data_IF_901081602829
#
_entry.id   IF_901081602829
#
_cell.length_a   1.000
_cell.length_b   1.000
_cell.length_c   1.000
_cell.angle_alpha   90.00
_cell.angle_beta   90.00
_cell.angle_gamma   90.00
#
_symmetry.space_group_name_H-M   'P 1'
#
loop_
_entity.id
_entity.type
_entity.pdbx_description
1 polymer ?
#
# COMPACT_ATOMS: atom_id res chain seq x y z
N UNK A 1 2.44 16.86 -12.60
CA UNK A 1 1.77 16.32 -11.52
C UNK A 1 1.95 16.93 -10.14
N UNK A 2 1.15 17.07 -9.30
CA UNK A 2 1.03 17.62 -7.73
C UNK A 2 0.79 16.02 -7.64
N UNK A 3 1.32 15.53 -6.28
CA UNK A 3 0.97 14.31 -5.16
C UNK A 3 1.36 14.71 -3.68
N UNK A 4 0.22 14.55 -3.16
CA UNK A 4 0.73 15.03 -1.79
C UNK A 4 0.57 13.66 -0.84
N UNK A 5 1.48 13.90 0.30
CA UNK A 5 1.84 12.53 1.06
C UNK A 5 1.14 13.17 2.65
N UNK A 6 0.16 12.24 3.38
CA UNK A 6 -0.31 12.63 4.18
C UNK A 6 0.33 11.85 5.65
N UNK A 7 0.96 12.57 6.37
CA UNK A 7 1.72 11.68 7.44
C UNK A 7 3.46 12.23 7.32
N UNK A 8 4.09 12.90 7.67
CA UNK A 8 5.51 12.89 7.18
C UNK A 8 6.25 11.82 8.25
N UNK A 9 5.39 10.71 8.72
CA UNK A 9 6.75 9.68 9.28
C UNK A 9 7.75 9.16 8.58
N UNK A 10 8.30 8.10 9.16
CA UNK A 10 9.13 7.35 8.40
C UNK A 10 8.18 6.39 7.08
N UNK A 11 7.60 6.47 7.02
CA UNK A 11 7.02 5.57 5.67
C UNK A 11 6.48 6.84 4.51
N UNK A 12 5.82 7.82 5.18
CA UNK A 12 5.80 8.89 4.44
C UNK A 12 6.92 9.93 3.62
N UNK A 13 7.87 9.88 4.58
CA UNK A 13 9.06 10.86 3.76
C UNK A 13 9.86 9.85 3.05
N UNK A 14 10.05 8.59 3.54
CA UNK A 14 10.30 7.36 2.09
C UNK A 14 9.48 6.99 0.95
N UNK A 15 8.37 7.54 1.10
CA UNK A 15 7.50 7.92 -0.13
C UNK A 15 7.49 9.15 -1.00
N UNK A 16 7.82 10.53 -0.44
CA UNK A 16 8.52 11.02 -0.66
C UNK A 16 9.75 11.22 -1.60
N UNK A 17 10.58 10.39 -0.71
CA UNK A 17 11.87 10.60 -1.39
C UNK A 17 12.00 9.42 -2.87
N UNK A 18 11.27 8.21 -2.45
CA UNK A 18 11.61 7.08 -3.87
C UNK A 18 10.33 8.19 -5.10
N UNK A 19 9.28 8.48 -4.65
CA UNK A 19 8.95 9.64 -5.73
C UNK A 19 9.42 10.48 -6.56
N UNK A 20 10.13 11.71 -5.40
CA UNK A 20 11.08 12.40 -5.83
C UNK A 20 12.31 11.88 -6.55
N UNK A 21 12.95 10.51 -6.29
CA UNK A 21 14.18 10.21 -7.03
C UNK A 21 13.84 9.51 -8.38
N UNK A 22 12.45 8.89 -8.41
CA UNK A 22 11.89 8.69 -9.78
C UNK A 22 12.16 10.00 -10.76
N UNK A 23 11.86 11.35 -10.50
CA UNK A 23 12.09 12.27 -10.93
C UNK A 23 10.62 12.73 -11.86
N UNK A 24 9.13 11.95 -11.44
CA UNK A 24 7.85 11.56 -12.60
C UNK A 24 7.20 13.28 -12.24
N UNK A 25 6.78 13.51 -10.73
CA UNK A 25 6.05 14.36 -10.52
C UNK A 25 6.67 15.64 -10.46
N UNK A 26 6.23 16.80 -10.74
CA UNK A 26 6.29 18.16 -10.49
C UNK A 26 6.43 18.80 -9.43
N UNK A 27 5.80 18.69 -8.15
CA UNK A 27 5.56 18.63 -6.67
C UNK A 27 4.84 17.32 -6.08
N UNK A 28 5.78 17.39 -4.93
CA UNK A 28 5.32 16.61 -3.76
C UNK A 28 5.25 17.32 -2.90
N UNK A 29 3.81 17.30 -1.92
CA UNK A 29 3.51 17.64 -0.79
C UNK A 29 3.36 16.72 0.84
N UNK A 30 4.44 17.25 1.48
CA UNK A 30 4.35 16.53 2.48
C UNK A 30 3.96 17.72 3.73
N UNK A 31 2.86 16.72 4.80
CA UNK A 31 1.32 17.37 5.43
C UNK A 31 1.89 16.75 6.59
N UNK A 32 1.73 17.46 8.04
CA UNK A 32 1.82 16.14 8.97
C UNK A 32 1.23 17.37 9.97
N UNK A 33 0.61 16.88 11.66
CA UNK A 33 -0.02 18.02 12.34
C UNK A 33 1.60 18.14 13.14
N UNK A 34 2.63 17.91 13.08
CA UNK A 34 3.44 18.06 13.93
C UNK A 34 3.62 19.15 13.36
N UNK A 35 3.63 20.20 14.13
CA UNK A 35 4.70 21.92 14.08
C UNK A 35 5.84 21.62 13.12
N UNK A 36 6.42 21.89 12.35
CA UNK A 36 7.49 22.41 11.59
C UNK A 36 7.86 20.88 11.12
N UNK A 37 7.34 19.29 11.45
CA UNK A 37 8.38 18.60 10.81
C UNK A 37 8.16 18.25 9.90
N UNK A 38 6.87 18.60 8.97
CA UNK A 38 7.10 17.87 7.47
C UNK A 38 7.72 18.92 6.73
N UNK A 39 7.73 20.16 7.19
CA UNK A 39 9.02 21.37 7.03
C UNK A 39 10.45 20.59 6.64
N UNK A 40 10.87 20.53 8.16
CA UNK A 40 11.76 19.86 8.32
C UNK A 40 12.23 18.79 7.58
N UNK A 41 11.67 17.79 7.16
CA UNK A 41 11.56 16.49 6.28
C UNK A 41 11.62 17.29 5.12
N UNK A 42 11.16 17.77 4.28
CA UNK A 42 10.84 18.30 2.95
C UNK A 42 12.35 19.08 2.56
N UNK A 43 12.61 20.25 3.62
CA UNK A 43 14.20 20.57 3.69
C UNK A 43 15.16 19.46 3.44
N UNK A 44 15.14 18.62 4.43
CA UNK A 44 16.13 17.46 4.50
C UNK A 44 16.24 16.97 3.31
N UNK A 45 15.20 16.31 2.68
CA UNK A 45 14.59 16.00 1.24
C UNK A 45 15.20 16.30 -0.19
N UNK A 46 14.89 17.89 0.07
CA UNK A 46 15.68 18.70 -1.43
C UNK A 46 16.95 18.63 -0.94
N UNK A 47 17.63 18.92 0.36
CA UNK A 47 18.93 18.71 0.14
C UNK A 47 19.92 17.81 -0.49
N UNK A 48 19.17 16.83 -0.47
CA UNK A 48 19.39 15.45 -1.58
C UNK A 48 19.36 15.63 -3.31
N UNK A 49 18.52 16.81 -3.61
CA UNK A 49 18.18 16.32 -5.03
C UNK A 49 19.53 16.79 -5.79
N UNK A 50 20.78 17.67 -6.04
CA UNK A 50 21.72 18.00 -6.61
C UNK A 50 22.76 16.60 -6.31
N UNK A 51 22.56 15.50 -5.34
CA UNK A 51 23.18 14.19 -5.13
C UNK A 51 22.40 13.33 -5.72
N UNK A 52 21.26 13.37 -5.59
CA UNK A 52 20.41 12.11 -6.72
C UNK A 52 19.86 12.82 -7.86
N UNK A 53 20.24 13.64 -8.63
CA UNK A 53 19.60 14.32 -9.92
C UNK A 53 18.15 13.96 -10.31
N UNK A 54 17.47 15.06 -9.34
CA UNK A 54 15.88 15.02 -9.28
C UNK A 54 15.65 16.10 -9.38
N UNK A 55 14.44 16.91 -9.61
CA UNK A 55 14.20 18.20 -9.88
C UNK A 55 12.82 18.32 -9.10
N UNK A 56 12.25 16.93 -9.04
CA UNK A 56 10.84 17.54 -7.98
C UNK A 56 10.74 18.06 -6.76
N UNK A 57 10.01 19.32 -6.70
CA UNK A 57 10.15 20.20 -5.67
C UNK A 57 9.03 19.35 -4.44
N UNK A 58 9.87 19.24 -3.55
CA UNK A 58 9.08 18.64 -1.79
C UNK A 58 9.18 19.85 -1.19
N UNK A 59 7.34 20.10 -0.62
CA UNK A 59 7.29 21.26 0.09
C UNK A 59 6.87 20.28 1.74
N UNK A 60 7.06 20.86 2.49
CA UNK A 60 6.61 20.30 3.83
C UNK A 60 5.35 21.76 4.16
N UNK A 61 4.35 21.53 5.04
CA UNK A 61 3.10 21.97 5.46
C UNK A 61 2.66 21.65 7.03
N UNK A 62 2.14 22.32 8.08
CA UNK A 62 1.82 21.88 8.96
C UNK A 62 0.64 21.91 8.84
N UNK A 63 -0.34 20.81 9.15
CA UNK A 63 -2.09 20.68 9.30
C UNK A 63 -2.40 22.23 8.24
N UNK A 64 -1.86 22.34 6.99
CA UNK A 64 -2.71 22.95 6.42
C UNK A 64 -3.00 22.61 4.98
N UNK A 65 -4.29 22.25 4.70
CA UNK A 65 -4.98 21.55 3.98
C UNK A 65 -5.08 22.57 2.57
N UNK A 66 -4.99 23.57 2.49
CA UNK A 66 -4.83 24.68 1.54
C UNK A 66 -3.88 24.00 0.63
N UNK A 67 -2.70 23.62 0.75
CA UNK A 67 -1.25 23.02 0.01
C UNK A 67 -1.83 22.06 -0.54
N UNK A 68 -2.49 21.59 -0.25
CA UNK A 68 -2.61 20.04 -1.13
C UNK A 68 -3.56 20.04 -2.22
N UNK A 69 -4.33 21.56 -2.40
CA UNK A 69 -5.37 21.70 -3.38
C UNK A 69 -4.61 21.43 -4.82
N UNK A 70 -5.78 21.02 -5.49
CA UNK A 70 -5.42 20.45 -6.95
C UNK A 70 -4.22 19.34 -6.84
N UNK A 71 -4.10 18.40 -5.67
CA UNK A 71 -3.70 17.32 -5.74
C UNK A 71 -3.84 16.12 -6.66
N UNK A 72 -3.45 15.82 -7.64
CA UNK A 72 -3.53 14.46 -8.81
C UNK A 72 -3.39 13.08 -7.60
N UNK A 73 -2.72 12.68 -6.79
CA UNK A 73 -2.55 11.69 -6.28
C UNK A 73 -2.63 12.16 -4.77
N UNK A 74 -3.06 11.45 -3.99
CA UNK A 74 -2.98 11.98 -2.61
C UNK A 74 -2.75 10.38 -1.68
N UNK A 75 -1.63 10.61 -1.06
CA UNK A 75 -1.01 9.12 -0.39
C UNK A 75 -1.25 9.05 1.16
N UNK A 76 -2.25 8.73 1.79
CA UNK A 76 -2.85 8.71 3.34
C UNK A 76 -1.46 7.40 4.12
N UNK A 77 -0.40 7.97 4.75
CA UNK A 77 0.08 7.48 5.30
C UNK A 77 0.04 7.72 7.03
N UNK A 78 -0.72 8.58 7.35
CA UNK A 78 -1.34 9.13 8.65
C UNK A 78 -1.78 8.08 9.81
N UNK A 79 -1.42 7.32 10.83
CA UNK A 79 -1.98 6.61 11.40
C UNK A 79 -0.85 6.65 12.92
N UNK A 80 -1.08 5.51 13.86
CA UNK A 80 -0.80 5.80 14.40
C UNK A 80 -0.73 4.30 15.16
N UNK A 81 0.93 3.64 15.22
CA UNK A 81 1.16 2.13 15.42
C UNK A 81 0.27 1.57 16.66
N UNK A 82 0.17 0.30 16.91
CA UNK A 82 -0.10 -0.20 17.85
C UNK A 82 0.71 -0.31 18.89
N UNK A 83 0.22 0.43 20.34
CA UNK A 83 1.17 0.48 21.33
C UNK A 83 0.91 -0.45 22.40
N UNK A 84 1.73 -1.31 23.40
CA UNK A 84 2.01 -1.70 24.70
C UNK A 84 0.20 -1.20 25.17
N UNK A 85 -0.41 -2.95 25.47
CA UNK A 85 -1.87 -2.60 25.89
C UNK A 85 -2.73 -2.18 25.13
N UNK A 86 -2.60 -1.66 23.72
CA UNK A 86 -3.87 -1.52 23.08
C UNK A 86 -4.39 -2.32 22.46
N UNK A 87 -6.00 -2.23 22.60
CA UNK A 87 -6.83 -3.29 21.64
C UNK A 87 -6.59 -3.05 20.52
N UNK A 88 -7.15 -4.45 19.49
CA UNK A 88 -7.25 -4.03 18.17
C UNK A 88 -8.27 -2.88 17.77
N UNK A 89 -9.61 -3.18 18.61
CA UNK A 89 -10.39 -2.18 18.49
C UNK A 89 -10.51 -0.72 18.86
N UNK A 90 -9.88 -0.43 19.50
CA UNK A 90 -8.66 1.03 20.11
C UNK A 90 -7.96 1.63 18.89
N UNK A 91 -7.06 0.53 18.73
CA UNK A 91 -6.36 1.31 17.44
C UNK A 91 -7.11 1.47 16.28
N UNK A 92 -8.26 0.41 15.86
CA UNK A 92 -9.41 0.71 14.92
C UNK A 92 -10.07 1.90 14.96
N UNK A 93 -10.57 2.26 16.05
CA UNK A 93 -11.36 3.33 16.53
C UNK A 93 -10.10 4.41 16.15
N UNK A 94 -9.11 4.75 16.86
CA UNK A 94 -8.25 6.17 16.66
C UNK A 94 -7.66 6.08 15.16
N UNK A 95 -7.79 4.71 14.59
CA UNK A 95 -6.39 5.14 12.81
C UNK A 95 -8.03 5.39 12.02
N UNK A 96 -9.42 4.54 12.34
CA UNK A 96 -10.80 5.45 11.41
C UNK A 96 -11.05 7.01 11.85
N UNK A 97 -10.53 7.37 12.91
CA UNK A 97 -11.00 9.22 13.15
C UNK A 97 -10.05 9.70 12.65
N UNK A 98 -8.84 9.25 12.62
CA UNK A 98 -7.79 9.97 11.62
C UNK A 98 -7.83 10.12 10.11
N UNK A 99 -8.02 8.35 9.47
CA UNK A 99 -8.34 8.47 8.33
C UNK A 99 -9.76 9.07 7.62
N UNK A 100 -10.73 9.21 8.37
CA UNK A 100 -11.71 9.90 8.15
C UNK A 100 -11.52 11.37 7.73
N UNK A 101 -10.90 11.98 9.36
CA UNK A 101 -10.51 13.52 9.01
C UNK A 101 -9.71 14.07 8.15
N UNK A 102 -8.56 12.99 7.35
CA UNK A 102 -7.49 13.27 6.53
C UNK A 102 -8.59 12.98 5.13
N UNK A 103 -9.28 12.07 4.80
CA UNK A 103 -10.01 11.69 3.47
C UNK A 103 -10.86 12.55 3.18
N UNK A 104 -11.60 13.23 4.38
CA UNK A 104 -12.72 14.40 3.87
C UNK A 104 -12.07 15.77 3.79
N UNK A 105 -10.98 16.47 4.54
CA UNK A 105 -10.03 17.35 4.03
C UNK A 105 -9.38 17.07 2.23
N UNK A 106 -9.00 16.26 2.38
CA UNK A 106 -8.41 15.95 1.19
C UNK A 106 -9.07 16.29 -0.19
N UNK A 107 -10.41 15.94 0.05
CA UNK A 107 -11.18 15.81 -1.23
C UNK A 107 -12.11 17.28 -0.91
N UNK A 108 -12.23 17.79 0.07
CA UNK A 108 -12.34 19.04 -0.26
C UNK A 108 -11.71 20.27 -0.93
N UNK A 109 -10.27 19.96 -1.09
CA UNK A 109 -9.11 20.62 -1.49
C UNK A 109 -8.85 19.93 -2.79
N UNK A 110 -8.58 18.21 -3.05
CA UNK A 110 -8.49 17.75 -3.99
C UNK A 110 -9.83 16.87 -4.36
N UNK A 111 -10.82 17.06 -5.04
CA UNK A 111 -11.99 16.60 -4.98
C UNK A 111 -11.90 15.69 -6.17
N UNK A 112 -10.85 15.33 -7.59
CA UNK A 112 -10.82 14.53 -8.09
C UNK A 112 -9.41 14.14 -8.40
N UNK A 113 -8.71 13.88 -7.20
CA UNK A 113 -7.54 13.15 -6.43
C UNK A 113 -7.76 11.19 -6.65
N UNK A 114 -6.80 10.87 -6.89
CA UNK A 114 -7.06 9.45 -6.63
C UNK A 114 -5.99 9.15 -5.49
N UNK A 115 -6.99 8.38 -4.64
CA UNK A 115 -6.35 8.18 -3.16
C UNK A 115 -5.70 6.95 -3.01
N UNK A 116 -3.83 6.69 -2.61
CA UNK A 116 -3.55 5.39 -2.07
C UNK A 116 -3.42 5.22 -0.45
N UNK A 117 -4.15 4.22 0.08
CA UNK A 117 -4.08 4.39 1.54
C UNK A 117 -2.98 3.32 1.88
N UNK A 118 -2.30 3.80 3.11
CA UNK A 118 -0.81 2.83 3.64
C UNK A 118 -1.74 2.43 4.70
N UNK A 119 -1.98 3.71 5.50
CA UNK A 119 -2.66 3.33 7.14
C UNK A 119 -3.29 2.44 7.49
N UNK A 120 -2.91 1.73 8.35
CA UNK A 120 -3.20 0.12 8.77
C UNK A 120 -4.58 0.25 9.96
N UNK A 121 -5.61 -0.97 10.44
CA UNK A 121 -5.58 -1.77 8.71
C UNK A 121 -6.10 -1.14 7.71
N UNK A 122 -4.94 -1.60 6.42
CA UNK A 122 -5.11 -1.61 5.72
C UNK A 122 -6.48 -1.11 4.52
N UNK A 123 -7.04 -2.58 4.76
CA UNK A 123 -7.71 -3.25 4.02
C UNK A 123 -8.97 -2.17 4.29
N UNK A 124 -9.22 -2.06 5.83
CA UNK A 124 -10.17 -1.60 6.58
C UNK A 124 -10.38 -0.16 6.31
N UNK A 125 -8.95 0.45 6.47
CA UNK A 125 -9.07 1.67 6.30
C UNK A 125 -9.30 2.37 4.69
N UNK A 126 -9.07 1.64 3.64
CA UNK A 126 -9.16 1.74 2.39
C UNK A 126 -10.96 2.01 2.29
N UNK A 127 -11.72 0.77 2.61
CA UNK A 127 -13.29 0.90 2.97
C UNK A 127 -13.83 1.78 3.55
N UNK A 128 -12.74 2.24 4.86
CA UNK A 128 -13.65 3.77 5.00
C UNK A 128 -13.36 4.95 4.41
N UNK A 129 -11.83 5.26 3.60
CA UNK A 129 -11.80 5.67 2.80
C UNK A 129 -12.92 6.02 1.72
N UNK A 130 -13.85 4.60 1.18
CA UNK A 130 -14.63 5.06 -0.17
C UNK A 130 -15.36 5.38 0.51
N UNK A 131 -16.36 4.76 1.76
CA UNK A 131 -17.68 5.42 2.64
C UNK A 131 -17.57 6.47 2.51
N UNK A 132 -16.39 7.24 3.39
CA UNK A 132 -16.36 8.71 3.46
C UNK A 132 -16.19 9.66 2.43
N UNK A 133 -15.51 9.19 1.25
CA UNK A 133 -15.33 10.14 0.30
C UNK A 133 -16.46 9.80 -0.96
N UNK A 134 -16.82 8.90 -0.95
CA UNK A 134 -17.88 9.09 -2.34
C UNK A 134 -17.28 8.82 -3.78
N UNK A 135 -15.68 8.84 -3.34
CA UNK A 135 -14.98 8.91 -5.19
C UNK A 135 -15.23 7.12 -5.70
N UNK A 136 -15.26 7.47 -7.23
CA UNK A 136 -15.18 6.50 -7.94
C UNK A 136 -14.27 5.57 -7.25
N UNK A 137 -14.88 4.20 -7.00
CA UNK A 137 -13.85 2.76 -6.49
C UNK A 137 -12.86 2.55 -7.15
N UNK A 138 -12.16 3.04 -8.46
CA UNK A 138 -11.00 2.94 -9.41
C UNK A 138 -10.23 4.24 -8.84
N UNK A 139 -10.84 5.82 -7.99
CA UNK A 139 -9.86 6.56 -7.50
C UNK A 139 -9.04 6.15 -5.89
N UNK A 140 -9.71 4.83 -5.31
CA UNK A 140 -9.30 4.43 -3.82
C UNK A 140 -8.18 3.37 -3.97
N UNK A 141 -7.28 3.31 -3.89
CA UNK A 141 -6.54 2.12 -3.67
C UNK A 141 -5.57 1.76 -2.14
N UNK A 142 -5.91 0.63 -1.78
CA UNK A 142 -4.72 0.12 -0.60
C UNK A 142 -3.75 -0.48 -1.16
N UNK A 143 -2.18 -0.14 -0.72
CA UNK A 143 -1.39 -0.35 -1.05
C UNK A 143 -0.62 -2.01 -0.43
N UNK A 144 -1.50 -2.47 0.34
CA UNK A 144 -0.78 -3.88 0.77
C UNK A 144 -0.59 -4.84 -0.14
N UNK A 145 -0.88 -5.59 -0.97
CA UNK A 145 -0.45 -6.63 -1.61
C UNK A 145 0.78 -6.46 -2.67
N UNK A 146 1.28 -5.12 -2.94
CA UNK A 146 2.10 -4.06 -3.63
C UNK A 146 3.74 -4.66 -2.70
N UNK A 147 3.40 -4.73 -1.47
CA UNK A 147 4.02 -4.75 -0.54
C UNK A 147 4.05 -6.15 -0.49
N UNK A 148 3.55 -6.80 -0.04
CA UNK A 148 3.56 -8.49 0.63
C UNK A 148 3.81 -9.32 -0.31
N UNK A 149 4.05 -8.50 -1.85
CA UNK A 149 4.37 -9.37 -3.00
C UNK A 149 6.21 -9.22 -3.20
N UNK A 150 6.28 -8.03 -3.09
CA UNK A 150 8.00 -7.61 -2.62
C UNK A 150 8.48 -8.24 -1.54
N UNK A 151 7.68 -9.02 -0.61
CA UNK A 151 8.41 -9.73 0.64
C UNK A 151 8.56 -11.05 -0.03
N UNK A 152 7.51 -11.67 -0.78
CA UNK A 152 7.13 -13.08 -1.51
C UNK A 152 8.54 -13.02 -2.07
N UNK A 153 8.85 -11.93 -3.05
CA UNK A 153 9.54 -12.80 -4.47
C UNK A 153 11.16 -12.12 -3.48
N UNK A 154 11.12 -11.46 -2.74
CA UNK A 154 12.72 -11.29 -1.43
C UNK A 154 12.94 -12.70 -1.17
N UNK A 155 11.61 -13.11 -0.19
CA UNK A 155 11.70 -14.63 0.23
C UNK A 155 12.44 -15.98 -0.73
N UNK A 156 11.42 -15.84 -1.86
CA UNK A 156 11.38 -16.49 -3.18
C UNK A 156 12.82 -16.38 -3.65
N UNK A 157 13.70 -15.26 -3.86
CA UNK A 157 14.79 -15.14 -4.35
C UNK A 157 16.06 -16.11 -3.27
N UNK A 158 15.65 -15.67 -2.07
CA UNK A 158 16.58 -16.00 -1.01
C UNK A 158 16.57 -17.31 -0.81
N UNK A 159 15.68 -18.06 -1.12
CA UNK A 159 15.65 -19.54 -1.19
C UNK A 159 16.18 -20.45 -2.71
N UNK A 160 16.02 -19.89 -3.63
CA UNK A 160 16.49 -19.92 -4.96
C UNK A 160 17.95 -19.49 -5.50
N UNK A 161 18.52 -18.62 -4.19
CA UNK A 161 19.62 -18.31 -4.55
C UNK A 161 19.95 -17.39 -5.38
N UNK A 162 19.17 -16.75 -5.62
CA UNK A 162 19.49 -16.35 -7.24
C UNK A 162 19.11 -14.75 -6.89
N UNK A 163 19.11 -13.68 -8.16
CA UNK A 163 18.91 -12.32 -8.18
C UNK A 163 17.51 -12.06 -7.79
N UNK A 164 17.41 -11.35 -6.93
CA UNK A 164 15.55 -10.79 -6.78
C UNK A 164 15.28 -10.22 -8.49
N UNK A 165 15.92 -9.64 -8.91
CA UNK A 165 15.24 -9.01 -11.07
C UNK A 165 15.00 -10.24 -11.16
N UNK A 166 15.21 -11.42 -10.93
CA UNK A 166 15.05 -13.05 -12.18
C UNK A 166 13.74 -13.51 -11.34
N UNK A 167 13.06 -12.85 -10.39
CA UNK A 167 11.97 -13.70 -9.70
C UNK A 167 10.56 -12.98 -9.45
N UNK A 168 9.88 -13.83 -10.10
CA UNK A 168 8.11 -12.96 -9.61
C UNK A 168 7.10 -14.44 -8.93
N UNK A 169 6.38 -13.09 -8.30
CA UNK A 169 5.80 -13.46 -7.58
C UNK A 169 4.31 -12.59 -7.08
N UNK A 170 3.27 -12.97 -6.92
CA UNK A 170 2.30 -12.12 -6.36
C UNK A 170 1.57 -12.59 -5.34
N UNK A 171 1.43 -11.83 -4.43
CA UNK A 171 0.32 -12.04 -3.02
C UNK A 171 -0.94 -11.08 -2.88
N UNK A 172 -2.12 -11.62 -3.19
CA UNK A 172 -3.33 -11.26 -2.84
C UNK A 172 -4.53 -11.81 -1.41
N UNK A 173 -5.57 -10.74 -1.38
CA UNK A 173 -6.18 -11.16 -0.08
C UNK A 173 -5.31 -10.20 0.52
N UNK A 174 -6.38 -10.02 2.08
CA UNK A 174 -5.99 -8.66 2.74
C UNK A 174 -5.07 -8.90 3.44
N UNK A 175 -4.41 -7.87 3.72
CA UNK A 175 -3.40 -7.26 3.90
C UNK A 175 -2.76 -7.70 5.73
N UNK A 176 -2.90 -8.85 5.83
CA UNK A 176 -2.50 -9.38 7.71
C UNK A 176 -1.58 -10.89 6.99
N UNK A 177 -1.05 -11.07 8.02
CA UNK A 177 -0.71 -12.54 8.38
C UNK A 177 -1.24 -13.62 7.81
N UNK A 178 -2.60 -13.39 8.65
CA UNK A 178 -4.30 -14.94 7.87
C UNK A 178 -4.18 -14.11 6.51
N UNK A 179 -4.58 -13.20 6.32
CA UNK A 179 -5.20 -12.56 4.93
C UNK A 179 -4.29 -12.93 4.07
N UNK A 180 -3.27 -12.70 3.79
CA UNK A 180 -2.09 -13.30 2.83
C UNK A 180 -2.32 -14.37 1.99
N UNK A 181 -2.66 -14.34 0.69
CA UNK A 181 -2.59 -15.63 -0.40
C UNK A 181 -1.91 -15.47 -1.13
N UNK A 182 -0.96 -16.08 -1.04
CA UNK A 182 0.50 -16.09 -1.72
C UNK A 182 -0.02 -16.66 -2.91
N UNK A 183 -0.17 -16.43 -4.52
CA UNK A 183 0.20 -17.37 -5.59
C UNK A 183 0.84 -18.23 -5.90
N UNK A 184 2.00 -19.08 -5.51
CA UNK A 184 2.41 -19.95 -5.53
C UNK A 184 3.06 -20.70 -6.54
N UNK A 185 1.64 -21.14 -7.21
CA UNK A 185 1.49 -21.44 -8.31
C UNK A 185 2.00 -20.50 -9.67
N UNK A 186 1.73 -19.43 -9.96
CA UNK A 186 2.43 -18.04 -10.57
C UNK A 186 3.55 -17.78 -10.23
N UNK A 187 4.18 -18.12 -9.15
CA UNK A 187 5.74 -17.87 -9.05
C UNK A 187 6.61 -18.17 -9.75
N UNK A 188 7.50 -17.74 -10.60
CA UNK A 188 8.29 -17.87 -10.91
C UNK A 188 9.80 -17.63 -10.98
N UNK A 189 10.66 -18.19 -11.45
CA UNK A 189 12.39 -17.43 -12.35
C UNK A 189 12.25 -17.48 -13.06
N UNK A 190 11.88 -16.07 -14.22
CA UNK A 190 12.50 -16.35 -15.28
C UNK A 190 11.37 -16.85 -16.12
N UNK A 191 10.47 -16.84 -15.61
CA UNK A 191 9.06 -17.67 -16.89
C UNK A 191 9.18 -19.45 -16.18
N UNK A 192 9.99 -19.56 -15.79
CA UNK A 192 10.22 -21.10 -14.89
C UNK A 192 9.75 -21.56 -13.77
N UNK A 193 8.15 -22.21 -13.85
CA UNK A 193 7.90 -22.31 -11.77
C UNK A 193 8.86 -22.33 -11.09
N UNK A 194 9.00 -21.78 -9.37
CA UNK A 194 9.69 -21.95 -8.41
C UNK A 194 9.94 -23.63 -7.98
N UNK A 195 8.51 -23.98 -8.39
CA UNK A 195 8.49 -25.43 -8.02
C UNK A 195 9.85 -27.12 -8.79
N UNK A 196 10.16 -25.77 -9.67
CA UNK A 196 11.08 -26.78 -10.24
C UNK A 196 12.33 -26.76 -10.25
N UNK A 197 12.64 -25.52 -8.86
CA UNK A 197 14.15 -25.36 -8.36
C UNK A 197 14.03 -25.67 -6.72
N UNK A 198 13.26 -25.30 -5.90
CA UNK A 198 12.57 -25.75 -4.59
C UNK A 198 12.04 -26.55 -4.18
N UNK A 199 12.17 -27.37 -2.88
CA UNK A 199 11.24 -28.49 -2.70
C UNK A 199 9.83 -28.08 -2.07
N UNK A 200 8.47 -28.71 -1.68
CA UNK A 200 7.52 -28.34 -1.13
C UNK A 200 7.55 -27.82 0.28
N UNK A 201 8.79 -28.53 0.91
CA UNK A 201 9.01 -27.79 2.65
C UNK A 201 9.50 -26.56 2.32
N UNK A 202 10.39 -26.56 1.49
CA UNK A 202 11.19 -25.16 1.52
C UNK A 202 9.84 -24.09 1.16
N UNK A 203 9.32 -24.12 0.48
CA UNK A 203 8.38 -23.23 -0.55
C UNK A 203 7.52 -23.25 0.96
N UNK A 204 7.27 -23.82 1.54
CA UNK A 204 6.14 -23.65 2.96
C UNK A 204 6.73 -23.02 3.24
N UNK A 205 7.96 -23.02 3.97
CA UNK A 205 8.61 -22.58 4.42
C UNK A 205 8.96 -20.53 4.10
N UNK A 206 9.36 -20.52 3.13
CA UNK A 206 8.90 -19.05 2.02
C UNK A 206 7.70 -18.44 2.45
N UNK A 207 6.29 -19.19 2.46
CA UNK A 207 5.26 -19.03 2.62
C UNK A 207 5.29 -18.64 3.78
N UNK A 208 5.73 -18.96 4.86
CA UNK A 208 5.89 -18.59 6.58
C UNK A 208 6.56 -17.30 6.91
N UNK A 209 7.37 -17.46 6.45
CA UNK A 209 8.55 -16.13 6.22
C UNK A 209 7.59 -15.35 5.76
N UNK A 210 7.22 -15.73 4.48
CA UNK A 210 6.56 -13.88 3.95
C UNK A 210 5.45 -13.75 4.95
N UNK A 211 4.61 -14.38 5.41
CA UNK A 211 3.31 -14.06 6.25
C UNK A 211 3.59 -13.24 7.41
N UNK A 212 4.66 -13.99 8.21
CA UNK A 212 5.32 -13.01 9.43
C UNK A 212 6.26 -12.07 8.99
N UNK A 213 6.80 -11.30 7.63
CA UNK A 213 8.04 -10.88 7.49
C UNK A 213 7.60 -9.39 7.93
N UNK A 214 5.96 -8.70 8.30
CA UNK A 214 5.98 -8.07 8.97
C UNK A 214 6.05 -7.32 10.56
N UNK A 215 5.97 -8.58 10.95
CA UNK A 215 5.86 -8.88 12.77
C UNK A 215 7.61 -9.12 12.92
N UNK A 216 8.26 -10.07 11.87
CA UNK A 216 9.68 -9.85 12.02
C UNK A 216 10.69 -8.50 12.00
N UNK A 217 10.12 -8.21 11.08
CA UNK A 217 11.01 -6.69 10.93
C UNK A 217 10.38 -5.44 11.89
N UNK A 218 9.40 -5.86 12.83
CA UNK A 218 8.47 -5.19 13.62
C UNK A 218 9.73 -5.64 15.07
N UNK A 219 10.01 -6.70 15.13
CA UNK A 219 10.85 -7.09 16.55
C UNK A 219 11.96 -6.45 16.31
N UNK A 220 12.66 -6.55 14.96
CA UNK A 220 14.14 -6.25 14.81
C UNK A 220 14.18 -4.58 15.08
N UNK A 221 13.32 -4.17 14.00
CA UNK A 221 13.39 -2.58 14.70
C UNK A 221 12.63 -2.05 15.27
N UNK A 222 12.10 -2.04 16.34
CA UNK A 222 11.36 -1.83 17.59
C UNK A 222 9.74 -0.83 16.79
N UNK A 223 10.11 -0.81 15.30
CA UNK A 223 9.03 0.02 14.63
C UNK A 223 8.36 -0.99 13.63
N UNK A 224 7.36 -0.03 13.11
CA UNK A 224 7.23 -0.64 11.14
C UNK A 224 8.24 -0.35 10.30
N UNK A 225 7.66 -1.53 9.33
CA UNK A 225 8.90 -1.02 8.28
C UNK A 225 8.53 0.34 7.74
N UNK A 226 9.68 1.19 6.92
CA UNK A 226 9.06 2.30 5.85
C UNK A 226 9.58 2.19 4.80
N UNK A 227 10.91 1.84 4.44
CA UNK A 227 11.53 1.57 3.54
C UNK A 227 10.76 1.29 1.75
N UNK A 228 10.63 -0.48 2.04
CA UNK A 228 9.90 -1.28 1.73
C UNK A 228 8.22 -0.47 1.43
N UNK A 229 7.36 -0.05 2.25
CA UNK A 229 6.28 0.64 1.90
C UNK A 229 6.45 2.07 1.06
N UNK A 230 7.11 2.53 0.81
CA UNK A 230 7.58 3.81 0.36
C UNK A 230 7.95 3.57 -1.03
N UNK A 231 8.74 2.54 -1.21
CA UNK A 231 9.00 2.00 -2.28
C UNK A 231 7.62 1.60 -3.31
N UNK A 232 7.27 0.67 -2.28
CA UNK A 232 5.67 0.15 -2.74
C UNK A 232 4.95 0.78 -2.90
N UNK A 233 4.39 2.45 -2.21
CA UNK A 233 3.47 3.56 -2.83
C UNK A 233 4.49 3.61 -4.26
N UNK A 234 5.76 4.87 -4.27
CA UNK A 234 6.36 4.91 -4.63
C UNK A 234 6.02 4.68 -6.75
N UNK A 235 5.89 2.95 -6.75
CA UNK A 235 5.55 2.01 -7.69
C UNK A 235 4.50 2.51 -7.87
N UNK A 236 3.43 2.25 -7.39
CA UNK A 236 1.69 2.76 -7.67
C UNK A 236 1.61 3.74 -8.00
N UNK A 237 2.06 4.84 -7.40
CA UNK A 237 2.04 6.39 -7.96
C UNK A 237 3.06 6.47 -9.36
N UNK A 238 3.85 5.99 -9.52
CA UNK A 238 4.50 6.16 -10.74
C UNK A 238 3.77 5.26 -11.88
N UNK A 239 3.07 3.98 -11.56
CA UNK A 239 2.37 3.59 -12.60
C UNK A 239 0.78 3.94 -13.07
N UNK A 240 0.37 4.92 -12.50
CA UNK A 240 -0.66 6.03 -12.19
C UNK A 240 -0.48 7.43 -13.29
N UNK A 241 0.68 8.00 -12.42
CA UNK A 241 1.53 9.33 -13.20
C UNK A 241 2.02 8.78 -14.48
N UNK A 242 2.71 8.20 -14.87
CA UNK A 242 3.54 7.34 -16.29
C UNK A 242 2.39 6.82 -17.14
N UNK A 243 0.92 6.52 -16.90
CA UNK A 243 -0.43 5.55 -17.33
C UNK A 243 0.68 4.26 -18.04
N UNK A 244 1.15 3.54 -17.28
CA UNK A 244 2.10 2.47 -17.38
C UNK A 244 1.13 1.21 -17.26
N UNK A 245 -0.19 1.21 -17.42
CA UNK A 245 -1.13 0.03 -17.63
C UNK A 245 -0.07 -1.41 -16.92
N UNK A 246 0.14 -1.02 -15.99
CA UNK A 246 1.13 -1.88 -15.17
C UNK A 246 -0.28 -2.97 -14.23
N UNK A 247 0.42 -4.21 -13.98
CA UNK A 247 -0.26 -5.04 -12.95
C UNK A 247 0.23 -5.20 -11.33
N UNK A 248 -0.62 -4.24 -10.58
CA UNK A 248 -0.18 -4.40 -9.24
C UNK A 248 -1.46 -5.11 -8.39
N UNK A 249 -0.75 -6.14 -7.23
CA UNK A 249 -1.88 -6.60 -6.31
C UNK A 249 -2.13 -5.41 -5.30
N UNK A 250 -3.43 -5.06 -5.50
CA UNK A 250 -4.05 -3.52 -4.62
C UNK A 250 -5.28 -3.95 -3.78
N UNK A 251 -5.41 -3.42 -2.89
CA UNK A 251 -6.65 -2.92 -1.86
C UNK A 251 -7.68 -2.34 -2.76
N UNK A 252 -9.38 -2.71 -3.05
CA UNK A 252 -10.25 -2.27 -3.78
C UNK A 252 -11.34 -2.91 -3.33
N UNK A 253 -11.95 -2.07 -3.46
CA UNK A 253 -13.79 -2.32 -3.44
C UNK A 253 -14.31 -3.29 -5.00
N UNK A 254 -15.16 -4.46 -4.17
CA UNK A 254 -15.13 -5.59 -4.33
C UNK A 254 -16.85 -5.54 -4.80
N UNK A 255 -17.17 -5.40 -6.16
CA UNK A 255 -18.57 -5.33 -6.45
C UNK A 255 -19.25 -6.75 -7.07
N UNK A 256 -18.51 -7.91 -7.19
CA UNK A 256 -18.97 -9.00 -7.48
C UNK A 256 -17.66 -9.90 -7.76
N UNK A 257 -16.71 -8.86 -8.04
CA UNK A 257 -15.50 -9.96 -8.75
C UNK A 257 -14.73 -11.15 -7.57
N UNK A 258 -14.58 -12.41 -8.05
CA UNK A 258 -13.99 -13.11 -6.88
C UNK A 258 -15.30 -13.83 -5.79
N UNK A 259 -16.38 -13.24 -6.18
CA UNK A 259 -17.69 -13.47 -5.01
C UNK A 259 -17.69 -13.21 -4.30
N UNK A 260 -16.87 -11.96 -4.08
CA UNK A 260 -17.15 -10.91 -3.09
C UNK A 260 -17.55 -9.52 -3.27
N UNK A 261 -18.75 -8.85 -1.99
CA UNK A 261 -19.40 -7.23 -2.20
C UNK A 261 -19.40 -6.41 -1.25
N UNK A 262 -18.69 -5.74 -1.30
CA UNK A 262 -18.53 -4.26 -0.51
C UNK A 262 -17.69 -4.94 0.82
N UNK A 263 -16.33 -4.90 0.25
CA UNK A 263 -15.57 -5.28 1.26
C UNK A 263 -13.91 -4.73 0.11
N UNK A 264 -13.00 -4.07 0.76
CA UNK A 264 -11.81 -3.82 -0.03
C UNK A 264 -10.86 -5.02 0.31
N UNK A 265 -10.46 -5.50 -0.33
CA UNK A 265 -9.19 -6.35 -0.41
C UNK A 265 -8.23 -7.06 -1.37
N UNK A 266 -7.19 -6.84 -1.21
CA UNK A 266 -6.11 -7.18 -2.36
C UNK A 266 -6.58 -8.19 -3.37
N UNK A 267 -6.65 -7.63 -4.64
CA UNK A 267 -6.56 -8.73 -5.96
C UNK A 267 -5.80 -7.75 -7.29
N UNK A 268 -5.14 -8.71 -8.47
CA UNK A 268 -5.00 -8.13 -8.94
C UNK A 268 -5.30 -6.72 -9.97
N UNK A 269 -5.01 -5.50 -9.98
CA UNK A 269 -5.40 -4.28 -10.27
C UNK A 269 -4.68 -3.97 -11.59
N UNK A 270 -4.92 -3.55 -12.71
CA UNK A 270 -3.85 -2.85 -13.49
C UNK A 270 -4.44 -1.21 -13.42
N UNK A 271 -3.35 -0.35 -13.16
CA UNK A 271 -2.80 0.66 -12.42
C UNK A 271 -2.51 1.49 -13.82
N UNK A 272 -3.88 2.71 -14.60
CA UNK A 272 -3.18 3.80 -15.09
C UNK A 272 -3.89 5.30 -14.65
N UNK A 273 -3.34 6.09 -15.88
CA UNK A 273 -3.82 7.54 -15.36
C UNK A 273 -5.13 7.70 -14.64
N UNK A 274 -6.27 7.01 -14.19
CA UNK A 274 -7.44 7.11 -14.16
C UNK A 274 -7.39 6.14 -12.54
N UNK A 275 -6.18 6.05 -12.28
CA UNK A 275 -6.41 5.00 -11.05
C UNK A 275 -6.68 3.25 -11.21
N UNK A 276 -7.13 2.76 -11.08
CA UNK A 276 -7.72 1.28 -11.16
C UNK A 276 -8.71 1.00 -12.51
N UNK A 277 -7.82 0.82 -14.20
CA UNK A 277 -8.61 0.54 -14.92
C UNK A 277 -9.16 -0.48 -15.14
N UNK A 278 -8.10 -1.67 -14.21
CA UNK A 278 -9.13 -3.13 -14.40
C UNK A 278 -8.99 -4.12 -13.23
N UNK A 279 -9.86 -4.51 -12.94
CA UNK A 279 -9.74 -5.48 -12.08
C UNK A 279 -9.59 -6.95 -12.94
N UNK A 280 -8.72 -7.20 -12.60
CA UNK A 280 -7.85 -8.57 -13.51
C UNK A 280 -8.21 -9.68 -12.42
N UNK A 281 -9.52 -10.72 -12.65
CA UNK A 281 -9.73 -12.07 -12.04
C UNK A 281 -9.07 -12.77 -12.73
N UNK A 282 -8.22 -13.37 -11.92
CA UNK A 282 -7.35 -14.89 -12.47
C UNK A 282 -8.22 -15.98 -11.80
N UNK A 283 -8.31 -17.12 -12.25
CA UNK A 283 -8.79 -18.47 -11.83
C UNK A 283 -7.73 -18.83 -10.98
N UNK A 284 -8.55 -19.24 -9.65
CA UNK A 284 -7.84 -19.44 -8.17
C UNK A 284 -8.07 -21.32 -8.76
N UNK A 285 -7.39 -22.08 -7.85
CA UNK A 285 -7.32 -23.31 -7.20
C UNK A 285 -8.60 -22.98 -6.24
N UNK A 286 -8.77 -24.07 -5.72
CA UNK A 286 -9.61 -24.71 -4.68
C UNK A 286 -9.62 -24.16 -3.05
N UNK A 287 -8.12 -24.27 -3.17
CA UNK A 287 -7.19 -23.71 -2.26
C UNK A 287 -7.35 -22.94 -1.78
N UNK A 288 -6.69 -21.98 -2.70
CA UNK A 288 -6.79 -20.31 -3.15
C UNK A 288 -8.11 -19.76 -2.57
N UNK A 289 -9.36 -20.31 -3.37
CA UNK A 289 -10.53 -19.85 -2.97
C UNK A 289 -11.16 -19.84 -1.74
N UNK A 290 -10.83 -21.09 -0.92
CA UNK A 290 -11.28 -20.93 0.29
C UNK A 290 -10.16 -20.39 1.33
N UNK A 291 -8.98 -19.89 0.77
CA UNK A 291 -8.46 -18.90 1.64
C UNK A 291 -8.45 -17.73 1.57
N UNK A 292 -8.86 -17.28 0.41
CA UNK A 292 -9.59 -15.67 -0.22
C UNK A 292 -10.96 -15.71 0.60
N UNK A 293 -11.81 -16.62 0.43
CA UNK A 293 -12.83 -16.65 1.28
C UNK A 293 -12.48 -15.80 3.12
N UNK A 294 -11.82 -17.22 3.27
CA UNK A 294 -11.43 -16.75 4.81
C UNK A 294 -10.84 -15.42 4.97
N UNK A 295 -10.18 -15.25 4.23
CA UNK A 295 -9.37 -13.52 4.17
C UNK A 295 -10.72 -12.64 4.53
N UNK A 296 -11.63 -12.42 3.31
CA UNK A 296 -12.76 -11.90 3.28
C UNK A 296 -13.48 -11.74 4.17
N UNK A 297 -13.86 -12.91 4.97
CA UNK A 297 -14.29 -13.04 6.65
C UNK A 297 -13.79 -12.14 7.41
N UNK A 298 -12.40 -12.34 7.67
CA UNK A 298 -11.51 -11.67 8.44
C UNK A 298 -11.41 -10.36 8.61
N UNK A 299 -11.65 -9.66 7.01
CA UNK A 299 -11.86 -7.98 6.44
C UNK A 299 -13.08 -7.74 7.06
N UNK A 300 -14.09 -8.74 6.83
CA UNK A 300 -15.54 -7.74 6.79
C UNK A 300 -15.64 -7.70 8.20
N UNK A 301 -15.43 -8.60 9.32
CA UNK A 301 -15.27 -8.81 10.56
C UNK A 301 -14.92 -7.29 11.08
N UNK A 302 -13.61 -6.69 10.66
CA UNK A 302 -12.99 -5.67 10.43
C UNK A 302 -13.10 -4.33 10.33
N UNK A 303 -14.26 -4.54 9.30
CA UNK A 303 -15.12 -3.60 8.75
C UNK A 303 -16.27 -3.31 9.77
N UNK A 304 -16.82 -4.26 10.20
CA UNK A 304 -17.67 -4.26 11.27
C UNK A 304 -17.72 -3.36 12.54
N UNK A 305 -16.03 -3.29 12.93
CA UNK A 305 -15.80 -2.44 13.91
C UNK A 305 -15.78 -0.94 13.40
N UNK A 306 -15.86 -0.87 12.24
CA UNK A 306 -15.97 1.01 11.98
C UNK A 306 -17.76 1.55 12.38
N UNK A 307 -17.44 2.28 12.74
CA UNK A 307 -18.29 3.79 13.16
C UNK A 307 -18.60 4.23 11.96
N UNK A 308 -19.35 4.07 10.74
CA UNK A 308 -19.20 4.89 9.40
C UNK A 308 -20.28 6.38 9.38
#
# INVERSE_FOLDING_TARGET
MKITVVGAGAVGASCAEYIAIKNFASEVVLLDIKEGYAEGKAMDLMQTASLNGFDTKITGTTNNYSKTADSDICVITSGIPRKPGMTREELIGINAGIVKTVSSNLIEHSPNTIIIVVSNPMDTMTYLVHKTTGLPRNRIIGMGGALDSARFKYRLAEALEAPISDVDGMVIGGHSDKGMVPLTRLATRNSVPVSEFISKERLAQVLQDTKVGGATLTGLLGTSAWYAPGAAVSGLVQAIACDQQKIFPCSTLLEGEYGLTDLCIGVPVILGKNGIEKIVEIQLSDAEKAHMQASAEGVSKTNGLLEL
#
